data_IF_010553291945
#
_entry.id   IF_010553291945
#
_cell.length_a   1.000
_cell.length_b   1.000
_cell.length_c   1.000
_cell.angle_alpha   90.00
_cell.angle_beta   90.00
_cell.angle_gamma   90.00
#
_symmetry.space_group_name_H-M   'P 1'
#
loop_
_entity.id
_entity.type
_entity.pdbx_description
1 polymer ?
#
# COMPACT_ATOMS: atom_id res chain seq x y z
N UNK A 1 41.14 -26.72 0.51
CA UNK A 1 39.76 -27.65 0.21
C UNK A 1 39.02 -28.24 1.99
N UNK A 2 40.24 -29.16 2.33
CA UNK A 2 39.78 -30.08 3.21
C UNK A 2 39.57 -29.00 4.50
N UNK A 3 40.05 -28.36 4.93
CA UNK A 3 40.34 -27.22 5.97
C UNK A 3 38.96 -26.36 5.91
N UNK A 4 38.01 -26.44 4.93
CA UNK A 4 37.01 -25.74 4.99
C UNK A 4 35.67 -26.90 4.40
N UNK A 5 36.05 -28.07 4.65
CA UNK A 5 34.58 -29.12 5.17
C UNK A 5 34.68 -29.57 3.17
N UNK A 6 35.29 -29.89 2.53
CA UNK A 6 35.30 -30.09 1.34
C UNK A 6 35.86 -31.28 0.96
N UNK A 7 35.42 -32.41 0.49
CA UNK A 7 35.81 -34.12 0.20
C UNK A 7 37.10 -33.77 -0.72
N UNK A 8 36.89 -32.96 -1.33
CA UNK A 8 38.07 -33.52 -2.94
C UNK A 8 38.29 -31.89 -3.58
N UNK A 9 39.65 -31.40 -4.00
CA UNK A 9 39.85 -30.32 -4.28
C UNK A 9 38.79 -29.90 -5.44
N UNK A 10 38.46 -30.62 -6.19
CA UNK A 10 37.52 -30.66 -7.75
C UNK A 10 35.95 -29.90 -6.55
N UNK A 11 35.43 -30.64 -6.08
CA UNK A 11 34.28 -30.11 -5.00
C UNK A 11 34.71 -28.98 -4.84
N UNK A 12 35.82 -28.35 -4.02
CA UNK A 12 36.24 -27.37 -3.54
C UNK A 12 36.15 -26.34 -5.09
N UNK A 13 36.45 -26.71 -6.11
CA UNK A 13 36.98 -25.45 -7.64
C UNK A 13 35.84 -25.37 -7.79
N UNK A 14 34.95 -26.16 -8.25
CA UNK A 14 33.79 -25.99 -8.70
C UNK A 14 32.60 -25.08 -7.70
N UNK A 15 32.91 -24.90 -7.00
CA UNK A 15 31.89 -24.28 -5.41
C UNK A 15 32.59 -23.11 -5.66
N UNK A 16 33.68 -22.39 -5.80
CA UNK A 16 34.89 -21.56 -5.93
C UNK A 16 34.15 -20.83 -7.15
N UNK A 17 34.45 -21.67 -8.18
CA UNK A 17 34.23 -21.01 -9.52
C UNK A 17 32.73 -20.40 -9.81
N UNK A 18 31.56 -21.01 -9.30
CA UNK A 18 30.61 -20.82 -9.06
C UNK A 18 30.42 -19.52 -8.08
N UNK A 19 30.89 -19.12 -7.19
CA UNK A 19 30.64 -18.64 -6.29
C UNK A 19 31.29 -17.19 -6.84
N UNK A 20 32.87 -17.19 -7.48
CA UNK A 20 33.25 -15.72 -7.60
C UNK A 20 33.13 -15.88 -9.20
N UNK A 21 33.06 -16.73 -10.20
CA UNK A 21 33.16 -16.72 -11.41
C UNK A 21 34.80 -16.73 -11.98
N UNK A 22 35.23 -17.44 -11.15
CA UNK A 22 36.66 -17.55 -11.65
C UNK A 22 37.45 -18.65 -10.81
N UNK A 23 38.72 -19.41 -11.36
CA UNK A 23 38.78 -20.42 -10.60
C UNK A 23 39.55 -20.45 -9.58
N UNK A 24 40.39 -21.02 -8.63
CA UNK A 24 41.13 -21.25 -7.37
C UNK A 24 42.64 -20.55 -7.85
N UNK A 25 42.71 -21.47 -8.97
CA UNK A 25 44.27 -21.12 -9.26
C UNK A 25 44.65 -19.54 -10.34
N UNK A 26 43.26 -19.03 -10.84
CA UNK A 26 43.34 -17.91 -11.59
C UNK A 26 43.53 -17.08 -10.60
N UNK A 27 42.83 -16.93 -9.33
CA UNK A 27 42.75 -15.77 -8.42
C UNK A 27 44.31 -15.88 -7.79
N UNK A 28 45.07 -17.18 -7.43
CA UNK A 28 46.03 -17.46 -7.47
C UNK A 28 47.16 -16.40 -7.73
N UNK A 29 46.96 -16.18 -9.42
CA UNK A 29 48.13 -15.47 -9.83
C UNK A 29 47.59 -13.98 -9.88
N UNK A 30 46.35 -13.73 -10.46
CA UNK A 30 45.62 -12.70 -10.26
C UNK A 30 44.55 -12.36 -9.00
N UNK A 31 44.61 -11.56 -7.60
CA UNK A 31 43.90 -11.31 -7.01
C UNK A 31 42.71 -10.65 -7.17
N UNK A 32 42.99 -9.63 -8.03
CA UNK A 32 42.16 -8.56 -8.41
C UNK A 32 41.06 -9.49 -8.81
N UNK A 33 40.56 -10.87 -9.42
CA UNK A 33 39.98 -11.21 -10.18
C UNK A 33 38.95 -12.46 -9.23
N UNK A 34 39.46 -12.15 -8.08
CA UNK A 34 38.24 -12.53 -6.93
C UNK A 34 37.08 -11.59 -6.26
N UNK A 35 36.29 -12.27 -6.39
CA UNK A 35 34.79 -10.73 -5.67
C UNK A 35 35.35 -11.04 -4.28
N UNK A 36 35.25 -10.32 -3.63
CA UNK A 36 35.42 -9.88 -2.20
C UNK A 36 33.71 -9.71 -2.06
N UNK A 37 33.08 -10.77 -0.80
CA UNK A 37 31.77 -10.05 -0.43
C UNK A 37 32.51 -9.49 1.05
N UNK A 38 31.84 -8.10 1.36
CA UNK A 38 32.19 -7.47 2.62
C UNK A 38 31.05 -8.38 3.27
N UNK A 39 31.07 -8.15 4.90
CA UNK A 39 30.51 -8.95 5.61
C UNK A 39 29.30 -7.98 5.75
N UNK A 40 28.41 -8.73 5.57
CA UNK A 40 26.87 -8.52 5.59
C UNK A 40 26.91 -7.72 7.60
N UNK A 41 26.25 -6.43 6.81
CA UNK A 41 26.24 -5.54 8.00
C UNK A 41 25.12 -5.49 8.14
N UNK A 42 24.46 -6.17 9.39
CA UNK A 42 22.69 -6.02 9.79
C UNK A 42 22.62 -4.65 10.26
N UNK A 43 22.25 -3.78 9.62
CA UNK A 43 22.02 -2.27 10.91
C UNK A 43 20.48 -2.53 11.33
N UNK A 44 20.57 -3.10 12.70
CA UNK A 44 19.16 -3.46 13.48
C UNK A 44 18.83 -1.92 14.10
N UNK A 45 18.14 -1.25 13.40
CA UNK A 45 17.59 0.48 13.95
C UNK A 45 16.25 0.13 14.48
N UNK A 46 16.25 -0.62 16.18
CA UNK A 46 15.33 -0.29 17.24
C UNK A 46 15.27 1.27 17.23
N UNK A 47 14.00 1.48 16.48
CA UNK A 47 13.21 2.63 16.74
C UNK A 47 12.32 2.43 17.98
N UNK A 48 12.73 2.67 19.27
CA UNK A 48 11.49 2.89 20.54
C UNK A 48 10.22 3.50 20.18
N UNK A 49 9.40 2.75 20.13
CA UNK A 49 7.78 2.91 19.59
C UNK A 49 7.46 4.29 19.74
N UNK A 50 7.09 4.92 18.74
CA UNK A 50 6.33 5.80 18.68
C UNK A 50 5.01 5.54 18.47
N UNK A 51 4.40 6.05 19.87
CA UNK A 51 2.85 5.90 19.70
C UNK A 51 2.20 6.47 18.22
N UNK A 52 1.39 5.39 17.96
CA UNK A 52 0.39 5.89 16.42
C UNK A 52 -0.75 6.05 17.22
N UNK A 53 -1.14 7.45 16.79
CA UNK A 53 -2.10 7.98 17.59
C UNK A 53 -3.25 7.36 16.52
N UNK A 54 -4.65 6.57 17.52
CA UNK A 54 -4.93 5.93 16.60
C UNK A 54 -6.99 6.39 17.19
N UNK A 55 -7.46 6.43 16.79
CA UNK A 55 -9.31 6.84 17.46
C UNK A 55 -10.11 4.77 17.08
N UNK A 56 -11.03 4.74 17.77
CA UNK A 56 -11.29 3.20 17.78
C UNK A 56 -13.16 3.75 17.55
N UNK A 57 -13.96 3.58 16.39
CA UNK A 57 -15.06 3.93 16.04
C UNK A 57 -15.74 3.00 15.53
N UNK A 58 -17.34 2.39 15.59
CA UNK A 58 -17.96 1.86 15.13
C UNK A 58 -18.99 2.94 14.17
N UNK A 59 -18.97 1.82 12.64
CA UNK A 59 -19.43 2.29 12.07
C UNK A 59 -20.76 1.62 11.76
N UNK A 60 -22.35 1.89 10.79
CA UNK A 60 -22.96 1.17 10.11
C UNK A 60 -22.56 0.65 8.67
N UNK A 61 -23.44 -0.30 8.16
CA UNK A 61 -22.59 -0.56 6.97
C UNK A 61 -23.07 0.52 6.05
N UNK A 62 -22.27 0.97 5.18
CA UNK A 62 -22.75 1.99 3.98
C UNK A 62 -21.85 1.52 2.42
N UNK A 63 -22.65 1.99 1.66
CA UNK A 63 -22.23 1.83 -0.14
C UNK A 63 -21.49 3.10 -0.60
N UNK A 64 -20.63 2.62 -1.19
CA UNK A 64 -19.59 3.79 -2.11
C UNK A 64 -19.96 3.15 -3.35
N UNK A 65 -19.85 4.29 -3.88
CA UNK A 65 -19.59 4.00 -5.21
C UNK A 65 -18.05 4.59 -6.18
N UNK A 66 -17.92 4.27 -7.13
CA UNK A 66 -16.33 4.24 -7.50
C UNK A 66 -15.56 3.49 -8.55
N UNK A 67 -14.62 3.85 -8.87
CA UNK A 67 -13.72 3.20 -10.40
C UNK A 67 -13.40 2.25 -9.71
N UNK A 68 -12.90 0.97 -10.05
CA UNK A 68 -12.26 -0.04 -9.76
C UNK A 68 -10.97 -0.64 -10.16
N UNK A 69 -9.82 -1.07 -9.95
CA UNK A 69 -9.04 -1.62 -10.79
C UNK A 69 -8.30 -2.29 -9.61
N UNK A 70 -7.45 -3.68 -10.33
CA UNK A 70 -6.96 -4.73 -9.72
C UNK A 70 -5.35 -4.52 -9.53
N UNK A 71 -4.71 -4.46 -8.43
CA UNK A 71 -3.58 -4.21 -7.83
C UNK A 71 -2.66 -4.87 -7.54
N UNK A 72 -1.22 -5.53 -7.55
CA UNK A 72 -0.30 -5.88 -6.55
C UNK A 72 0.21 -5.48 -5.64
N UNK A 73 0.44 -6.54 -4.48
CA UNK A 73 0.89 -5.62 -3.33
C UNK A 73 2.03 -4.76 -3.50
N UNK A 74 3.22 -5.74 -4.38
CA UNK A 74 4.36 -5.45 -4.68
C UNK A 74 4.49 -4.36 -5.45
N UNK A 75 3.70 -3.97 -6.41
CA UNK A 75 3.47 -2.52 -7.16
C UNK A 75 2.85 -1.48 -6.86
N UNK A 76 1.65 -1.78 -5.66
CA UNK A 76 0.60 -0.85 -5.67
C UNK A 76 0.80 0.66 -4.83
N UNK A 77 2.05 0.63 -4.03
CA UNK A 77 2.26 2.14 -3.52
C UNK A 77 3.02 3.36 -5.01
N UNK A 78 3.36 2.65 -6.33
CA UNK A 78 3.51 3.49 -7.47
C UNK A 78 2.29 3.44 -7.72
N UNK A 79 1.77 2.47 -8.28
CA UNK A 79 0.75 2.39 -9.26
C UNK A 79 -1.26 3.32 -9.35
N UNK A 80 -1.08 2.86 -7.52
CA UNK A 80 -2.13 3.71 -6.81
C UNK A 80 -2.01 4.96 -7.18
N UNK A 81 -1.03 5.72 -7.23
CA UNK A 81 -1.08 7.54 -7.51
C UNK A 81 -1.16 7.60 -8.75
N UNK A 82 -1.00 6.89 -9.25
CA UNK A 82 -0.79 6.54 -10.77
C UNK A 82 -1.87 6.82 -11.33
N UNK A 83 -2.75 5.92 -11.19
CA UNK A 83 -4.45 5.78 -10.92
C UNK A 83 -5.16 6.82 -10.56
N UNK A 84 -5.23 7.51 -9.19
CA UNK A 84 -5.60 8.46 -9.09
C UNK A 84 -5.55 9.47 -9.86
N UNK A 85 -4.04 9.62 -10.82
CA UNK A 85 -4.32 10.81 -11.56
C UNK A 85 -4.56 10.59 -13.36
N UNK A 86 -4.60 9.02 -13.38
CA UNK A 86 -5.52 8.59 -15.22
C UNK A 86 -6.80 9.20 -13.93
N UNK A 87 -7.69 8.94 -13.06
CA UNK A 87 -8.81 8.84 -13.48
C UNK A 87 -9.32 10.48 -13.33
N UNK A 88 -8.65 11.19 -12.66
CA UNK A 88 -9.31 12.78 -12.43
C UNK A 88 -9.14 13.38 -14.33
N UNK A 89 -7.82 12.44 -14.80
CA UNK A 89 -7.51 13.49 -16.28
C UNK A 89 -8.71 12.57 -17.02
N UNK A 90 -9.22 11.53 -17.05
CA UNK A 90 -10.10 10.69 -18.25
C UNK A 90 -11.42 11.20 -17.56
N UNK A 91 -11.49 10.98 -16.76
CA UNK A 91 -12.99 10.57 -16.48
C UNK A 91 -13.61 12.07 -15.70
N UNK A 92 -13.21 13.10 -15.11
CA UNK A 92 -13.27 14.85 -14.95
C UNK A 92 -12.70 15.77 -14.90
N UNK A 93 -12.19 15.72 -16.66
CA UNK A 93 -11.37 16.57 -17.15
C UNK A 93 -11.94 18.35 -17.42
N UNK A 94 -13.58 18.35 -16.96
CA UNK A 94 -14.04 19.68 -16.94
C UNK A 94 -14.49 19.92 -15.62
N UNK A 95 -14.33 19.00 -14.83
CA UNK A 95 -14.20 19.54 -13.08
C UNK A 95 -12.75 19.98 -12.82
N UNK A 96 -11.71 19.21 -13.20
CA UNK A 96 -10.33 19.94 -13.41
C UNK A 96 -10.21 21.48 -13.90
N UNK A 97 -10.84 21.96 -15.03
CA UNK A 97 -10.77 23.23 -15.79
C UNK A 97 -11.65 23.57 -15.13
N UNK A 98 -12.32 23.30 -14.14
CA UNK A 98 -13.25 24.33 -13.29
C UNK A 98 -14.59 24.70 -14.01
N UNK A 99 -15.09 23.94 -15.09
CA UNK A 99 -15.81 24.36 -15.65
C UNK A 99 -17.71 23.45 -15.54
N UNK A 100 -17.34 22.62 -14.17
CA UNK A 100 -18.22 22.36 -13.65
C UNK A 100 -18.72 20.68 -14.44
N UNK A 101 -19.36 20.14 -13.41
CA UNK A 101 -19.67 18.20 -14.43
C UNK A 101 -20.23 18.66 -15.70
N UNK A 102 -20.22 17.99 -16.78
CA UNK A 102 -21.07 17.99 -17.78
C UNK A 102 -21.23 16.64 -18.42
N UNK A 103 -20.64 16.00 -18.18
CA UNK A 103 -21.09 14.28 -17.82
C UNK A 103 -21.32 13.06 -16.79
N UNK A 104 -22.43 12.48 -17.39
CA UNK A 104 -23.30 11.54 -16.24
C UNK A 104 -21.95 11.43 -15.20
N UNK A 105 -20.83 10.60 -15.52
CA UNK A 105 -19.51 10.23 -15.05
C UNK A 105 -19.52 11.62 -14.00
N UNK A 106 -19.30 12.87 -14.36
CA UNK A 106 -18.41 13.83 -13.37
C UNK A 106 -19.40 14.21 -12.65
N UNK A 107 -20.88 14.15 -12.94
CA UNK A 107 -21.51 14.54 -11.92
C UNK A 107 -21.88 13.48 -10.99
N UNK A 108 -21.69 12.01 -11.59
CA UNK A 108 -21.78 11.56 -10.10
C UNK A 108 -20.29 11.44 -9.57
N UNK A 109 -19.37 12.27 -10.25
CA UNK A 109 -18.00 12.44 -9.04
C UNK A 109 -18.56 13.15 -8.37
N UNK A 110 -19.16 14.47 -8.82
CA UNK A 110 -19.25 15.16 -7.51
C UNK A 110 -20.68 15.19 -6.51
N UNK A 111 -21.56 14.69 -7.20
CA UNK A 111 -22.91 14.15 -5.86
C UNK A 111 -22.34 13.29 -4.94
N UNK A 112 -21.59 12.12 -5.34
CA UNK A 112 -21.07 11.39 -4.20
C UNK A 112 -19.70 11.83 -3.94
N UNK A 113 -19.10 12.68 -4.40
CA UNK A 113 -17.59 12.86 -3.38
C UNK A 113 -17.21 12.22 -3.43
N UNK A 114 -16.95 11.19 -5.09
CA UNK A 114 -15.66 10.12 -5.72
C UNK A 114 -14.09 10.90 -5.08
N UNK A 115 -13.32 10.57 -4.45
CA UNK A 115 -11.98 11.00 -4.30
C UNK A 115 -12.02 11.13 -2.42
N UNK A 116 -13.36 11.25 -1.95
CA UNK A 116 -13.33 10.97 -0.69
C UNK A 116 -12.99 9.81 0.02
N UNK A 117 -12.61 8.44 -0.49
CA UNK A 117 -12.14 7.19 -0.06
C UNK A 117 -11.42 6.44 -1.20
N UNK A 118 -10.56 5.83 -0.76
CA UNK A 118 -9.69 5.04 -1.43
C UNK A 118 -10.22 3.13 -0.65
N UNK A 119 -10.67 2.45 -1.02
CA UNK A 119 -10.85 1.21 -0.61
C UNK A 119 -10.23 -0.08 -1.12
N UNK A 120 -9.33 -0.56 -0.32
CA UNK A 120 -8.86 -1.87 -0.48
C UNK A 120 -9.86 -3.04 0.00
N UNK A 121 -9.36 -3.73 -1.15
CA UNK A 121 -10.18 -5.01 -0.83
C UNK A 121 -9.76 -6.35 -1.36
N UNK A 122 -9.39 -7.13 -0.31
CA UNK A 122 -8.68 -8.63 -0.55
C UNK A 122 -9.42 -9.63 -0.98
N UNK A 123 -10.25 -9.61 -2.06
CA UNK A 123 -10.94 -10.79 -2.19
C UNK A 123 -10.66 -11.13 -3.56
N UNK A 124 -9.73 -10.51 -4.55
CA UNK A 124 -9.09 -10.96 -5.52
C UNK A 124 -9.20 -12.37 -5.78
N UNK A 125 -9.53 -12.59 -7.51
CA UNK A 125 -9.44 -14.30 -7.50
C UNK A 125 -7.86 -14.57 -7.80
N UNK A 126 -7.08 -13.32 -7.93
CA UNK A 126 -5.26 -13.82 -7.84
C UNK A 126 -4.86 -13.49 -6.86
N UNK A 127 -3.82 -14.71 -6.39
CA UNK A 127 -2.53 -14.26 -4.98
C UNK A 127 -1.89 -13.06 -5.31
N UNK A 128 -1.68 -12.66 -4.40
CA UNK A 128 -0.74 -11.48 -4.11
C UNK A 128 -1.53 -10.30 -5.13
N UNK A 129 -2.61 -10.03 -5.24
CA UNK A 129 -3.55 -9.10 -5.75
C UNK A 129 -4.77 -8.98 -5.32
N UNK A 130 -5.10 -7.44 -4.79
CA UNK A 130 -6.45 -6.94 -4.40
C UNK A 130 -6.93 -5.40 -5.50
N UNK A 131 -8.18 -5.60 -4.81
CA UNK A 131 -9.25 -4.58 -5.69
C UNK A 131 -8.73 -3.33 -4.81
N UNK A 132 -8.59 -2.26 -5.96
CA UNK A 132 -8.72 -0.79 -4.90
C UNK A 132 -9.99 -0.11 -5.46
N UNK A 133 -10.63 0.91 -5.37
CA UNK A 133 -11.42 1.59 -5.87
C UNK A 133 -11.03 3.25 -5.15
N UNK A 134 -11.21 4.03 -5.99
CA UNK A 134 -11.14 5.76 -6.06
C UNK A 134 -12.93 5.83 -6.00
N UNK A 135 -13.20 6.31 -4.74
CA UNK A 135 -14.78 6.10 -4.01
C UNK A 135 -15.08 7.42 -3.59
N UNK A 136 -16.49 7.92 -3.62
CA UNK A 136 -17.05 8.15 -2.22
C UNK A 136 -18.55 7.62 -2.09
N UNK A 137 -19.03 8.18 -0.84
CA UNK A 137 -20.62 7.41 -0.51
C UNK A 137 -21.44 7.65 -1.45
N UNK A 138 -22.18 6.87 -1.93
CA UNK A 138 -23.32 6.72 -2.56
C UNK A 138 -24.49 6.68 -2.04
N UNK A 139 -24.96 8.16 -2.88
CA UNK A 139 -25.85 9.22 -2.28
C UNK A 139 -27.50 8.45 -2.75
N UNK A 140 -27.11 7.51 -3.60
CA UNK A 140 -28.45 6.61 -4.15
C UNK A 140 -28.38 7.49 -5.58
N UNK A 141 -29.30 7.19 -6.74
CA UNK A 141 -29.10 7.32 -8.25
C UNK A 141 -28.85 6.37 -9.30
N UNK A 142 -28.71 6.61 -10.57
CA UNK A 142 -27.68 6.00 -11.53
C UNK A 142 -26.74 5.49 -11.57
N UNK A 143 -25.86 4.40 -11.30
CA UNK A 143 -24.54 4.26 -11.90
C UNK A 143 -23.97 3.93 -12.72
N UNK A 144 -23.51 4.99 -12.98
CA UNK A 144 -22.62 5.22 -14.68
C UNK A 144 -22.15 4.34 -15.14
N UNK A 145 -21.52 3.73 -16.48
CA UNK A 145 -20.84 3.01 -17.09
C UNK A 145 -19.01 3.14 -16.59
N UNK A 146 -18.94 2.16 -16.29
CA UNK A 146 -17.43 1.83 -15.85
C UNK A 146 -17.23 2.13 -14.45
N UNK A 147 -18.58 2.47 -13.44
CA UNK A 147 -17.98 2.36 -12.35
C UNK A 147 -18.98 1.33 -11.25
N UNK A 148 -18.75 1.04 -10.49
CA UNK A 148 -18.94 0.02 -9.28
C UNK A 148 -19.69 0.59 -7.70
N UNK A 149 -20.63 -0.51 -7.13
CA UNK A 149 -20.75 0.15 -6.29
C UNK A 149 -20.05 -1.55 -5.25
N UNK A 150 -19.73 -1.02 -4.01
CA UNK A 150 -19.13 -1.79 -2.78
C UNK A 150 -20.42 -1.56 -1.86
N UNK A 151 -20.68 -2.34 -1.04
CA UNK A 151 -21.17 -2.13 0.41
C UNK A 151 -20.20 -2.67 1.26
N UNK A 152 -19.52 -1.49 2.47
CA UNK A 152 -18.63 -1.70 3.01
C UNK A 152 -19.57 -2.33 4.23
N UNK A 153 -19.28 -3.19 4.96
CA UNK A 153 -19.61 -3.86 6.07
C UNK A 153 -20.09 -2.91 7.57
N UNK A 154 -20.52 -2.93 8.14
CA UNK A 154 -20.58 -2.64 9.80
C UNK A 154 -19.71 -3.34 10.23
N UNK A 155 -18.67 -1.93 11.28
CA UNK A 155 -17.61 -2.72 11.76
C UNK A 155 -17.42 -1.43 13.17
N UNK A 156 -16.32 -2.02 13.57
CA UNK A 156 -15.45 -1.23 14.72
C UNK A 156 -14.01 -0.74 13.73
N UNK A 157 -13.70 0.35 13.40
CA UNK A 157 -12.45 0.48 12.73
C UNK A 157 -11.41 1.79 13.80
N UNK A 158 -10.38 1.06 13.66
CA UNK A 158 -8.88 1.78 14.13
C UNK A 158 -8.89 2.49 12.82
N UNK A 159 -8.88 4.20 13.47
CA UNK A 159 -8.71 5.15 12.87
C UNK A 159 -7.31 6.15 12.98
N UNK A 160 -6.67 5.82 11.79
CA UNK A 160 -4.54 6.72 11.82
C UNK A 160 -4.81 7.73 11.04
N UNK A 161 -4.68 8.90 11.79
CA UNK A 161 -4.39 10.20 11.52
C UNK A 161 -3.41 10.39 10.37
N UNK A 162 -3.48 10.66 9.44
CA UNK A 162 -2.27 10.96 8.20
C UNK A 162 -2.09 12.53 8.52
N UNK A 163 -0.90 13.44 7.99
CA UNK A 163 -0.73 14.79 8.41
C UNK A 163 0.34 14.48 7.42
N UNK A 164 0.18 15.33 6.33
CA UNK A 164 1.44 15.49 5.59
C UNK A 164 0.93 14.98 3.98
N UNK A 165 2.09 15.67 2.67
CA UNK A 165 1.51 15.60 1.41
C UNK A 165 1.49 14.16 1.13
N UNK A 166 0.77 13.86 0.33
CA UNK A 166 0.35 12.59 -0.34
C UNK A 166 1.64 12.20 -1.41
N UNK A 167 1.72 11.07 -1.88
CA UNK A 167 1.20 10.00 -1.30
C UNK A 167 2.20 9.50 -0.39
N UNK A 168 3.31 10.16 0.20
CA UNK A 168 3.98 10.32 1.76
C UNK A 168 3.78 10.17 3.05
N UNK A 169 2.91 10.83 3.44
CA UNK A 169 2.10 10.85 4.43
C UNK A 169 1.12 9.87 4.78
N UNK A 170 0.34 9.15 3.99
CA UNK A 170 -0.21 8.03 3.52
C UNK A 170 0.59 6.73 4.03
N UNK A 171 1.20 6.41 2.49
CA UNK A 171 1.90 5.36 2.65
C UNK A 171 3.29 5.10 4.19
N UNK A 172 3.39 6.35 4.28
CA UNK A 172 4.11 6.45 5.82
C UNK A 172 3.45 5.44 7.08
N UNK A 173 2.39 5.90 7.27
CA UNK A 173 1.41 5.59 8.24
C UNK A 173 0.92 4.08 8.11
N UNK A 174 0.60 4.10 6.75
CA UNK A 174 0.19 2.55 6.73
C UNK A 174 1.71 1.68 6.32
N UNK A 175 2.40 1.94 6.31
CA UNK A 175 3.53 1.16 6.96
C UNK A 175 3.44 0.66 8.19
N UNK A 176 3.49 1.53 9.05
CA UNK A 176 3.59 1.79 10.40
C UNK A 176 2.56 0.44 10.95
N UNK A 177 1.07 0.98 10.56
CA UNK A 177 -0.04 -0.15 11.02
C UNK A 177 0.28 -1.08 10.70
N UNK A 178 1.14 -1.94 9.86
CA UNK A 178 0.99 -3.19 9.40
C UNK A 178 2.49 -3.58 9.92
N UNK A 179 3.53 -3.71 10.03
CA UNK A 179 4.72 -3.99 10.46
C UNK A 179 5.15 -3.36 12.25
N UNK A 180 4.04 -1.83 12.50
CA UNK A 180 4.13 -2.01 13.93
C UNK A 180 2.84 -2.43 14.37
N UNK A 181 1.94 -1.47 14.28
CA UNK A 181 0.75 -1.59 15.46
C UNK A 181 0.35 -2.70 15.11
N UNK A 182 -0.39 -3.14 14.06
CA UNK A 182 -0.81 -4.49 14.13
C UNK A 182 -0.16 -5.85 15.26
N UNK A 183 0.96 -6.09 14.86
CA UNK A 183 1.62 -7.25 15.34
C UNK A 183 1.77 -6.52 16.91
N UNK A 184 1.81 -5.63 17.34
CA UNK A 184 2.10 -5.00 18.59
C UNK A 184 1.02 -5.19 19.47
N UNK A 185 -0.09 -4.66 19.06
CA UNK A 185 -1.24 -4.66 18.87
C UNK A 185 -1.95 -5.72 20.10
N UNK A 186 -2.19 -5.73 21.32
CA UNK A 186 -3.01 -6.49 22.38
C UNK A 186 -4.60 -6.27 22.53
N UNK A 187 -5.12 -5.27 21.87
CA UNK A 187 -6.30 -4.94 22.04
C UNK A 187 -7.64 -5.85 21.39
N UNK A 188 -6.74 -5.86 19.94
CA UNK A 188 -7.70 -5.27 18.76
C UNK A 188 -7.08 -6.58 17.45
N UNK A 189 -8.10 -7.73 17.12
CA UNK A 189 -7.36 -8.16 15.93
C UNK A 189 -8.13 -7.67 14.79
N UNK A 190 -7.64 -8.11 13.41
CA UNK A 190 -8.25 -7.71 11.77
C UNK A 190 -10.08 -8.08 12.27
N UNK A 191 -10.83 -7.60 11.83
CA UNK A 191 -12.41 -7.76 11.51
C UNK A 191 -12.10 -8.13 9.97
N UNK A 192 -11.55 -8.20 8.84
CA UNK A 192 -12.04 -8.05 7.64
C UNK A 192 -10.51 -8.00 6.78
N UNK A 193 -10.92 -8.58 5.45
CA UNK A 193 -9.57 -7.89 4.50
C UNK A 193 -10.09 -7.35 3.39
N UNK A 194 -10.09 -6.18 4.23
CA UNK A 194 -10.33 -4.74 3.61
C UNK A 194 -10.21 -3.55 4.81
N UNK A 195 -9.50 -2.45 3.90
CA UNK A 195 -9.17 -1.34 4.54
C UNK A 195 -9.81 -0.06 3.93
N UNK A 196 -9.73 1.11 4.53
CA UNK A 196 -10.53 1.95 3.87
C UNK A 196 -8.92 3.51 3.85
N UNK A 197 -8.83 3.88 2.74
CA UNK A 197 -8.07 5.67 3.06
C UNK A 197 -9.30 6.59 2.93
N UNK A 198 -9.13 7.08 3.70
CA UNK A 198 -9.96 8.85 4.06
C UNK A 198 -8.93 9.66 3.54
N UNK A 199 -9.52 10.43 2.73
CA UNK A 199 -8.72 11.71 2.03
C UNK A 199 -9.83 13.03 2.41
N UNK A 200 -9.62 14.26 2.95
CA UNK A 200 -9.89 15.27 3.20
C UNK A 200 -10.57 15.87 1.78
N UNK A 201 -11.76 16.78 1.84
CA UNK A 201 -12.04 16.98 0.90
C UNK A 201 -11.50 18.76 1.15
N UNK A 202 -11.00 19.15 1.81
CA UNK A 202 -10.52 20.90 2.16
C UNK A 202 -9.24 20.08 1.92
N UNK A 203 -8.54 21.41 1.77
CA UNK A 203 -6.60 21.72 1.54
C UNK A 203 -6.17 20.92 0.46
N UNK A 204 -5.09 21.19 0.26
CA UNK A 204 -4.03 20.87 -1.06
C UNK A 204 -3.22 19.49 -0.49
N UNK A 205 -3.46 18.71 -1.46
CA UNK A 205 -2.94 17.19 -1.15
C UNK A 205 -1.53 17.28 -1.44
N UNK A 206 -0.98 18.06 -1.63
CA UNK A 206 0.36 18.57 -1.64
C UNK A 206 1.15 18.70 -0.31
N UNK A 207 0.47 19.67 0.36
CA UNK A 207 0.76 20.69 1.66
C UNK A 207 0.95 19.60 2.61
N UNK A 208 1.66 20.00 3.69
CA UNK A 208 2.20 19.15 4.64
C UNK A 208 1.31 19.40 5.81
N UNK A 209 0.34 20.24 5.98
CA UNK A 209 -0.81 20.07 6.78
C UNK A 209 -2.33 19.47 6.11
N UNK A 210 -1.84 18.92 4.85
CA UNK A 210 -3.23 17.93 4.50
C UNK A 210 -3.45 16.86 5.27
N UNK A 211 -4.87 16.45 5.64
CA UNK A 211 -5.43 15.48 6.12
C UNK A 211 -6.05 14.76 5.54
N UNK A 212 -6.00 13.20 6.33
CA UNK A 212 -5.98 11.68 5.52
C UNK A 212 -5.92 10.95 7.00
N UNK A 213 -6.71 9.79 6.42
CA UNK A 213 -6.74 8.97 7.49
C UNK A 213 -6.63 7.18 7.09
N UNK A 214 -6.29 6.19 7.48
CA UNK A 214 -6.14 4.80 7.21
C UNK A 214 -7.15 4.47 8.40
N UNK A 215 -8.43 3.42 8.07
CA UNK A 215 -8.90 3.05 8.61
C UNK A 215 -9.15 1.00 8.41
N UNK A 216 -8.81 0.39 9.85
CA UNK A 216 -8.71 -0.48 9.25
C UNK A 216 -9.72 -1.30 10.37
N UNK A 217 -10.46 -2.38 10.10
CA UNK A 217 -11.08 -3.03 10.56
C UNK A 217 -10.83 -3.70 11.61
N UNK A 218 -11.80 -3.79 12.73
CA UNK A 218 -10.93 -4.47 13.92
C UNK A 218 -12.28 -4.84 15.03
N UNK A 219 -11.53 -5.74 15.67
CA UNK A 219 -12.38 -6.64 16.58
C UNK A 219 -11.45 -6.74 18.45
N UNK A 220 -12.19 -6.41 19.55
CA UNK A 220 -11.54 -6.66 20.30
C UNK A 220 -11.18 -8.17 20.74
N UNK A 221 -9.92 -8.14 21.07
CA UNK A 221 -9.07 -9.54 21.67
C UNK A 221 -9.91 -10.42 22.64
N UNK A 222 -10.01 -11.51 22.15
CA UNK A 222 -10.58 -12.63 23.48
C UNK A 222 -9.48 -12.91 24.39
#
# INVERSE_FOLDING_TARGET
ALEYGYETPESFTKAFTRFHGTTPIEVRRDRSKMQLFLPLHVSIKIQGGSKINYTVEKTEAFTVIGFERLFSFETSYKEIPDFWTEMYKIHAPNILAGKGPKTEVEHAIMENYIGEFGVCIEDAPAPGKFRYMIAGPYQGGKVPQGMKLYTVPANMWAKFACVGALPNAMQSVNTKVWSEWLPGNKEYDLAGKYNIEWYSADGDPDSTDYESAIWIPVIPKK
#
